data_IF_920206693344
#
_entry.id   IF_920206693344
#
_cell.length_a   1.000
_cell.length_b   1.000
_cell.length_c   1.000
_cell.angle_alpha   90.00
_cell.angle_beta   90.00
_cell.angle_gamma   90.00
#
_symmetry.space_group_name_H-M   'P 1'
#
loop_
_entity.id
_entity.type
_entity.pdbx_description
1 polymer ?
#
# COMPACT_ATOMS: atom_id res chain seq x y z
N UNK A 1 10.25 -24.03 5.93
CA UNK A 1 11.33 -23.44 4.76
C UNK A 1 10.74 -21.87 5.98
N UNK A 2 11.35 -21.29 6.17
CA UNK A 2 10.91 -19.39 6.48
C UNK A 2 9.88 -19.12 5.22
N UNK A 3 8.92 -18.80 6.01
CA UNK A 3 7.75 -17.79 5.07
C UNK A 3 8.49 -16.59 4.72
N UNK A 4 8.80 -16.07 3.48
CA UNK A 4 9.38 -15.29 2.97
C UNK A 4 8.77 -13.92 3.27
N UNK A 5 7.18 -14.16 4.27
CA UNK A 5 6.27 -13.03 4.22
C UNK A 5 6.57 -12.82 5.74
N UNK A 6 7.38 -13.26 6.47
CA UNK A 6 7.53 -13.28 8.29
C UNK A 6 7.98 -11.69 8.04
N UNK A 7 7.33 -10.84 8.13
CA UNK A 7 7.91 -9.23 8.45
C UNK A 7 7.29 -8.56 7.55
N UNK A 8 6.76 -8.78 6.55
CA UNK A 8 6.25 -7.39 5.43
C UNK A 8 4.36 -8.03 5.51
N UNK A 9 3.73 -7.20 5.46
CA UNK A 9 2.35 -6.61 5.53
C UNK A 9 1.60 -7.85 4.19
N UNK A 10 0.35 -8.42 4.33
CA UNK A 10 -0.37 -8.83 3.29
C UNK A 10 -0.06 -7.84 1.87
N UNK A 11 -0.56 -6.53 1.49
CA UNK A 11 -0.35 -5.89 1.06
C UNK A 11 0.57 -4.45 1.63
N UNK A 12 1.22 -4.12 0.31
CA UNK A 12 1.76 -2.67 0.82
C UNK A 12 1.69 -1.62 -0.41
N UNK A 13 1.66 -0.34 -0.48
CA UNK A 13 2.27 0.29 -1.57
C UNK A 13 2.78 1.92 -1.19
N UNK A 14 4.23 1.63 -2.03
CA UNK A 14 5.30 2.55 -1.69
C UNK A 14 5.27 3.44 -3.16
N UNK A 15 5.14 4.48 -2.84
CA UNK A 15 5.60 5.74 -4.24
C UNK A 15 7.10 6.07 -3.43
N UNK A 16 8.11 6.52 -4.64
CA UNK A 16 9.32 6.98 -4.84
C UNK A 16 9.22 7.60 -5.98
N UNK A 17 10.12 9.09 -5.97
CA UNK A 17 10.70 9.90 -6.11
C UNK A 17 12.12 9.98 -6.41
N UNK A 18 12.66 9.54 -7.72
CA UNK A 18 14.46 9.11 -7.31
C UNK A 18 14.21 7.95 -6.31
N UNK A 19 15.15 7.97 -5.42
CA UNK A 19 15.62 6.50 -4.47
C UNK A 19 14.66 6.66 -3.44
N UNK A 20 13.96 8.50 -2.58
CA UNK A 20 13.15 8.22 -1.52
C UNK A 20 12.23 7.99 -1.90
N UNK A 21 11.12 7.66 -0.88
CA UNK A 21 9.55 7.05 -0.30
C UNK A 21 9.36 8.25 -0.36
N UNK A 22 8.44 8.50 -0.90
CA UNK A 22 7.31 9.85 -0.68
C UNK A 22 6.03 9.84 -0.13
N UNK A 23 5.60 8.29 -0.27
CA UNK A 23 4.24 7.61 0.32
C UNK A 23 4.29 6.17 0.58
N UNK A 24 3.66 5.93 1.64
CA UNK A 24 3.30 4.92 2.10
C UNK A 24 1.89 4.54 2.89
N UNK A 25 1.63 3.09 2.27
CA UNK A 25 0.50 2.14 2.69
C UNK A 25 0.55 0.85 3.05
N UNK A 26 0.12 0.48 3.93
CA UNK A 26 0.15 -1.29 4.43
C UNK A 26 -1.18 -1.31 4.89
N UNK A 27 -1.11 -2.94 4.54
CA UNK A 27 -3.09 -3.53 5.16
C UNK A 27 -2.61 -3.83 6.35
N UNK A 28 -1.93 -3.30 7.34
CA UNK A 28 -2.32 -3.54 8.90
C UNK A 28 -2.37 -2.27 9.17
N UNK A 29 -2.14 -1.05 8.59
CA UNK A 29 -2.37 0.22 9.72
C UNK A 29 -3.77 0.91 8.40
N UNK A 30 -3.67 0.44 7.46
CA UNK A 30 -4.89 0.59 6.84
C UNK A 30 -4.98 2.36 6.26
N UNK A 31 -3.76 3.08 6.47
CA UNK A 31 -4.07 4.29 5.86
C UNK A 31 -2.67 5.11 4.97
N UNK A 32 -3.25 5.96 4.11
CA UNK A 32 -2.00 6.75 3.73
C UNK A 32 -1.31 7.34 4.07
N UNK A 33 0.14 7.23 4.13
CA UNK A 33 0.74 8.50 4.81
C UNK A 33 2.02 9.33 4.18
N UNK A 34 2.57 10.16 4.01
CA UNK A 34 3.43 10.95 3.29
C UNK A 34 4.55 10.34 4.40
N UNK A 35 6.23 10.20 3.52
CA UNK A 35 7.38 9.61 3.94
C UNK A 35 8.44 10.81 3.64
N UNK A 36 7.82 11.75 2.92
CA UNK A 36 8.45 12.85 3.03
C UNK A 36 7.88 14.18 3.52
N UNK A 37 8.24 15.11 4.21
CA UNK A 37 8.09 16.33 4.52
C UNK A 37 7.43 17.37 3.62
N UNK A 38 8.00 17.50 2.88
CA UNK A 38 7.79 18.44 1.92
C UNK A 38 6.08 17.65 0.95
N UNK A 39 5.95 16.78 0.59
CA UNK A 39 4.40 16.42 0.61
C UNK A 39 3.44 16.73 1.26
N UNK A 40 3.68 16.07 2.63
CA UNK A 40 2.88 16.35 4.08
C UNK A 40 2.70 17.72 4.05
N UNK A 41 3.74 18.87 3.72
CA UNK A 41 3.05 20.42 3.56
C UNK A 41 2.46 20.59 2.66
N UNK A 42 2.80 20.29 1.25
CA UNK A 42 2.09 20.30 -0.16
C UNK A 42 0.85 19.69 -0.33
N UNK A 43 0.77 18.55 0.30
CA UNK A 43 -0.77 17.97 0.35
C UNK A 43 -1.90 17.74 1.67
N UNK A 44 -3.14 18.53 1.86
CA UNK A 44 -3.93 18.28 2.68
C UNK A 44 -5.04 17.01 3.14
N UNK A 45 -5.55 17.05 4.18
CA UNK A 45 -6.14 15.93 4.76
C UNK A 45 -7.19 15.03 3.79
N UNK A 46 -7.98 16.00 3.00
CA UNK A 46 -8.47 15.35 2.33
C UNK A 46 -7.91 14.60 0.92
N UNK A 47 -6.76 14.71 0.74
CA UNK A 47 -5.91 14.31 -0.17
C UNK A 47 -5.66 12.97 0.31
N UNK A 48 -5.06 12.80 1.51
CA UNK A 48 -4.75 11.57 2.37
C UNK A 48 -6.06 10.69 2.74
N UNK A 49 -6.83 10.97 3.07
CA UNK A 49 -8.37 10.80 3.05
C UNK A 49 -8.53 9.83 1.83
N UNK A 50 -8.32 10.44 0.86
CA UNK A 50 -8.76 9.80 -0.34
C UNK A 50 -7.53 8.66 -1.13
N UNK A 51 -6.53 8.66 -0.82
CA UNK A 51 -5.39 7.96 -0.92
C UNK A 51 -5.95 6.58 -0.43
N UNK A 52 -6.71 7.00 0.97
CA UNK A 52 -6.20 5.76 1.97
C UNK A 52 -7.78 4.65 1.09
N UNK A 53 -8.75 5.60 0.72
CA UNK A 53 -9.59 5.01 0.54
C UNK A 53 -9.45 3.85 -0.81
N UNK A 54 -8.75 4.73 -1.85
CA UNK A 54 -7.93 3.77 -3.44
C UNK A 54 -7.11 3.09 -2.69
N UNK A 55 -5.94 3.03 -1.95
CA UNK A 55 -4.83 2.21 -1.19
C UNK A 55 -5.85 1.13 -0.63
N UNK A 56 -6.84 0.75 -0.18
CA UNK A 56 -8.30 -0.12 0.84
C UNK A 56 -8.52 -0.77 -0.66
N UNK A 57 -9.77 -0.10 -1.60
CA UNK A 57 -9.88 -0.65 -2.84
C UNK A 57 -8.80 -1.46 -3.53
N UNK A 58 -7.90 -1.03 -4.17
CA UNK A 58 -6.34 -1.58 -4.57
C UNK A 58 -6.10 -3.13 -3.77
N UNK A 59 -5.97 -2.54 -2.20
CA UNK A 59 -5.52 -3.95 -1.41
C UNK A 59 -6.78 -5.20 -1.76
N UNK A 60 -7.97 -4.64 -1.21
CA UNK A 60 -9.02 -5.68 -1.81
C UNK A 60 -9.17 -6.57 -3.39
N UNK A 61 -8.57 -5.69 -4.57
CA UNK A 61 -8.55 -6.10 -5.71
C UNK A 61 -7.35 -7.08 -5.80
N UNK A 62 -6.53 -6.61 -5.28
CA UNK A 62 -5.17 -7.28 -5.16
C UNK A 62 -5.28 -8.68 -5.13
N UNK A 63 -5.96 -8.79 -3.47
CA UNK A 63 -6.51 -10.16 -2.81
C UNK A 63 -7.51 -11.05 -3.70
N UNK A 64 -8.50 -10.50 -4.43
CA UNK A 64 -9.33 -11.11 -4.93
C UNK A 64 -8.36 -11.44 -6.22
N UNK A 65 -7.57 -11.19 -7.21
CA UNK A 65 -6.68 -11.37 -7.99
C UNK A 65 -6.20 -12.51 -7.85
N UNK A 66 -5.23 -12.07 -6.83
CA UNK A 66 -3.89 -13.74 -6.29
C UNK A 66 -4.82 -14.93 -5.59
N UNK A 67 -6.11 -14.37 -5.34
CA UNK A 67 -7.31 -16.10 -4.91
C UNK A 67 -7.14 -16.26 -6.38
N UNK A 68 -7.77 -16.05 -7.58
CA UNK A 68 -7.81 -16.33 -8.52
C UNK A 68 -6.87 -17.04 -9.17
N UNK A 69 -5.56 -16.09 -9.05
CA UNK A 69 -4.28 -17.20 -9.62
C UNK A 69 -4.22 -18.07 -8.91
N UNK A 70 -4.15 -18.36 -7.29
CA UNK A 70 -4.15 -19.66 -6.92
C UNK A 70 -4.90 -20.44 -7.31
N UNK A 71 -6.82 -20.00 -8.12
CA UNK A 71 -7.07 -21.15 -8.16
C UNK A 71 -6.80 -21.69 -9.74
N UNK A 72 -6.10 -20.63 -10.38
CA UNK A 72 -5.90 -21.11 -12.02
C UNK A 72 -4.39 -22.03 -12.25
N UNK A 73 -3.28 -22.53 -11.31
CA UNK A 73 -2.29 -22.33 -11.13
C UNK A 73 -2.20 -23.71 -9.91
N UNK A 74 -2.78 -24.18 -9.15
CA UNK A 74 -3.28 -25.16 -8.50
C UNK A 74 -3.87 -26.24 -9.51
#
# INVERSE_FOLDING_TARGET
GLDPGAGLPEFMLVGYVDEAPIYWFDSERRQSESRAAWVAQNEGPQYWERQTQVAQGDQAQFRANLATLRQRYN
#
